data_IF_402092122931
#
_entry.id   IF_402092122931
#
_cell.length_a   1.000
_cell.length_b   1.000
_cell.length_c   1.000
_cell.angle_alpha   90.00
_cell.angle_beta   90.00
_cell.angle_gamma   90.00
#
_symmetry.space_group_name_H-M   'P 1'
#
loop_
_entity.id
_entity.type
_entity.pdbx_description
1 polymer ?
#
# COMPACT_ATOMS: atom_id res chain seq x y z
N UNK A 1 38.86 17.75 -22.65
CA UNK A 1 37.77 17.60 -23.10
C UNK A 1 37.57 15.86 -22.79
N UNK A 2 38.48 14.50 -23.29
CA UNK A 2 38.50 13.50 -22.50
C UNK A 2 37.81 13.63 -21.28
N UNK A 3 38.35 14.02 -20.05
CA UNK A 3 37.88 13.98 -18.89
C UNK A 3 36.43 15.00 -18.33
N UNK A 4 36.08 15.75 -18.91
CA UNK A 4 34.59 15.74 -19.30
C UNK A 4 34.11 15.08 -19.67
N UNK A 5 34.08 14.16 -20.77
CA UNK A 5 33.13 12.97 -21.37
C UNK A 5 33.59 12.40 -20.46
N UNK A 6 34.03 11.53 -19.82
CA UNK A 6 34.41 10.32 -19.04
C UNK A 6 33.12 10.62 -17.80
N UNK A 7 33.71 12.13 -17.26
CA UNK A 7 32.62 12.91 -16.28
C UNK A 7 31.05 12.71 -16.41
N UNK A 8 30.52 12.66 -17.23
CA UNK A 8 29.45 12.21 -17.84
C UNK A 8 28.81 11.57 -18.09
N UNK A 9 29.92 10.30 -18.47
CA UNK A 9 29.13 9.53 -18.99
C UNK A 9 28.88 8.44 -17.58
N UNK A 10 29.85 8.48 -16.82
CA UNK A 10 30.24 8.28 -15.24
C UNK A 10 28.75 8.60 -14.27
N UNK A 11 28.43 9.80 -14.78
CA UNK A 11 27.16 10.61 -13.67
C UNK A 11 26.27 9.81 -14.90
N UNK A 12 26.07 9.62 -16.17
CA UNK A 12 24.61 9.26 -16.57
C UNK A 12 24.41 7.48 -16.14
N UNK A 13 25.72 6.81 -15.84
CA UNK A 13 26.01 5.71 -16.11
C UNK A 13 25.24 5.22 -14.15
N UNK A 14 25.41 6.27 -13.23
CA UNK A 14 25.21 5.75 -11.82
C UNK A 14 23.42 6.39 -11.92
N UNK A 15 23.37 7.84 -12.23
CA UNK A 15 22.15 7.79 -12.31
C UNK A 15 20.88 6.66 -12.86
N UNK A 16 21.27 6.27 -14.07
CA UNK A 16 20.50 5.22 -14.79
C UNK A 16 20.70 4.01 -13.23
N UNK A 17 21.74 3.63 -12.90
CA UNK A 17 21.97 2.59 -11.93
C UNK A 17 20.68 2.54 -10.65
N UNK A 18 20.73 4.14 -10.37
CA UNK A 18 20.03 3.92 -8.92
C UNK A 18 17.93 4.37 -9.93
N UNK A 19 18.18 4.51 -10.78
CA UNK A 19 16.62 4.54 -11.47
C UNK A 19 16.22 3.45 -11.38
N UNK A 20 16.89 2.20 -12.35
CA UNK A 20 17.16 0.80 -12.30
C UNK A 20 16.34 0.27 -10.50
N UNK A 21 17.57 0.53 -9.86
CA UNK A 21 17.29 -0.38 -8.62
C UNK A 21 15.76 -0.20 -7.64
N UNK A 22 15.61 1.99 -8.41
CA UNK A 22 14.18 2.33 -7.48
C UNK A 22 12.91 1.88 -7.99
N UNK A 23 13.37 1.56 -9.85
CA UNK A 23 11.92 0.69 -9.99
C UNK A 23 11.58 -0.54 -10.07
N UNK A 24 12.87 -1.01 -9.88
CA UNK A 24 12.92 -2.93 -9.25
C UNK A 24 12.13 -2.79 -7.96
N UNK A 25 12.74 -1.80 -7.00
CA UNK A 25 11.86 -1.88 -5.88
C UNK A 25 10.05 -1.15 -5.87
N UNK A 26 9.52 -0.79 -6.41
CA UNK A 26 8.45 -0.26 -7.25
C UNK A 26 7.74 -0.98 -7.34
N UNK A 27 8.42 -1.96 -8.51
CA UNK A 27 7.69 -2.99 -8.96
C UNK A 27 7.34 -3.60 -8.35
N UNK A 28 8.37 -4.66 -7.63
CA UNK A 28 7.97 -5.52 -6.89
C UNK A 28 6.75 -5.04 -5.62
N UNK A 29 6.69 -3.73 -5.25
CA UNK A 29 5.85 -3.62 -4.66
C UNK A 29 4.25 -3.11 -4.76
N UNK A 30 4.62 -3.25 -6.42
CA UNK A 30 3.18 -3.17 -8.05
C UNK A 30 2.84 -4.41 -7.26
N UNK A 31 3.27 -5.69 -7.64
CA UNK A 31 3.74 -7.27 -7.52
C UNK A 31 2.68 -7.70 -6.55
N UNK A 32 3.26 -7.46 -5.12
CA UNK A 32 3.10 -7.34 -3.93
C UNK A 32 1.36 -6.92 -3.50
N UNK A 33 1.26 -5.88 -3.94
CA UNK A 33 -0.33 -5.16 -3.76
C UNK A 33 -1.90 -5.52 -4.37
N UNK A 34 -0.74 -6.23 -5.95
CA UNK A 34 -1.91 -6.34 -6.72
C UNK A 34 -2.49 -7.84 -6.24
N UNK A 35 -1.14 -8.77 -5.76
CA UNK A 35 -1.83 -9.65 -5.33
C UNK A 35 -3.18 -9.70 -4.82
N UNK A 36 -3.00 -8.94 -3.19
CA UNK A 36 -3.98 -8.91 -1.82
C UNK A 36 -5.33 -8.02 -3.17
N UNK A 37 -5.01 -7.06 -4.06
CA UNK A 37 -6.10 -6.53 -4.63
C UNK A 37 -7.11 -7.30 -5.42
N UNK A 38 -6.40 -8.56 -6.31
CA UNK A 38 -7.15 -9.51 -6.96
C UNK A 38 -7.66 -10.47 -5.66
N UNK A 39 -7.39 -10.67 -4.73
CA UNK A 39 -7.87 -11.95 -3.91
C UNK A 39 -9.11 -11.15 -3.67
N UNK A 40 -9.08 -10.17 -3.13
CA UNK A 40 -10.46 -9.09 -2.56
C UNK A 40 -10.96 -9.03 -3.99
N UNK A 41 -10.91 -9.18 -5.41
CA UNK A 41 -11.71 -8.90 -6.54
C UNK A 41 -12.16 -10.32 -6.62
N UNK A 42 -11.80 -11.45 -6.60
CA UNK A 42 -11.92 -12.61 -6.30
C UNK A 42 -13.66 -13.21 -5.97
N UNK A 43 -13.10 -12.85 -4.17
CA UNK A 43 -14.14 -12.36 -3.62
C UNK A 43 -15.20 -11.75 -3.82
N UNK A 44 -15.41 -10.48 -4.09
CA UNK A 44 -16.29 -9.85 -4.71
C UNK A 44 -17.13 -10.29 -5.51
N UNK A 45 -16.52 -11.55 -6.15
CA UNK A 45 -17.46 -11.98 -7.63
C UNK A 45 -18.07 -13.25 -6.94
N UNK A 46 -17.33 -14.00 -6.38
CA UNK A 46 -17.96 -15.20 -5.15
C UNK A 46 -18.99 -15.00 -4.92
N UNK A 47 -20.09 -16.04 -4.95
CA UNK A 47 -21.74 -16.41 -5.39
C UNK A 47 -22.39 -16.50 -3.76
N UNK A 48 -21.67 -16.91 -3.07
CA UNK A 48 -22.14 -17.05 -1.58
C UNK A 48 -21.70 -15.93 -0.62
N UNK A 49 -20.64 -15.06 -1.34
CA UNK A 49 -20.52 -13.70 -0.39
C UNK A 49 -21.56 -12.85 -0.89
N UNK A 50 -22.18 -12.68 -2.36
CA UNK A 50 -23.13 -11.80 -2.63
C UNK A 50 -24.34 -12.09 -2.28
N UNK A 51 -24.45 -13.53 -2.22
CA UNK A 51 -25.77 -14.12 -1.43
C UNK A 51 -25.84 -13.60 0.27
N UNK A 52 -25.06 -14.09 0.75
CA UNK A 52 -24.81 -13.14 2.18
C UNK A 52 -25.14 -12.06 2.48
N UNK A 53 -24.54 -11.06 1.22
CA UNK A 53 -24.68 -9.26 1.24
C UNK A 53 -25.97 -9.07 1.31
N UNK A 54 -26.90 -9.97 0.14
CA UNK A 54 -28.00 -9.65 -0.48
C UNK A 54 -29.29 -9.58 0.60
N UNK A 55 -28.98 -10.54 1.51
CA UNK A 55 -30.36 -11.44 2.44
C UNK A 55 -30.46 -10.17 3.50
N UNK A 56 -29.45 -9.27 4.31
CA UNK A 56 -29.49 -8.49 4.68
C UNK A 56 -29.90 -6.84 5.04
N UNK A 57 -30.79 -6.39 6.52
CA UNK A 57 -30.44 -5.59 6.46
C UNK A 57 -30.52 -5.07 7.24
N UNK A 58 -30.09 -3.70 8.07
CA UNK A 58 -30.37 -2.77 9.28
C UNK A 58 -30.58 -3.64 10.76
N UNK A 59 -30.00 -3.94 11.13
CA UNK A 59 -30.55 -4.47 12.40
C UNK A 59 -30.35 -6.06 12.76
N UNK A 60 -30.17 -6.98 11.20
CA UNK A 60 -29.51 -8.14 10.79
C UNK A 60 -28.32 -8.97 11.64
N UNK A 61 -28.11 -10.28 12.13
CA UNK A 61 -26.99 -10.46 12.44
C UNK A 61 -26.42 -11.05 11.52
N UNK A 62 -25.84 -11.20 10.45
CA UNK A 62 -24.64 -11.62 9.69
C UNK A 62 -24.74 -13.07 9.78
N UNK A 63 -23.85 -13.49 11.16
CA UNK A 63 -23.58 -15.14 12.08
C UNK A 63 -25.05 -16.08 12.08
N UNK A 64 -25.95 -15.22 11.66
CA UNK A 64 -27.39 -15.99 11.80
C UNK A 64 -27.47 -16.35 10.44
N UNK A 65 -27.23 -15.77 9.21
CA UNK A 65 -27.22 -16.48 7.77
C UNK A 65 -26.88 -18.13 7.38
N UNK A 66 -27.74 -18.25 7.00
CA UNK A 66 -26.99 -19.53 6.54
C UNK A 66 -26.19 -19.98 6.04
N UNK A 67 -25.57 -19.00 5.27
CA UNK A 67 -24.48 -19.13 4.06
C UNK A 67 -23.02 -18.70 4.96
N UNK A 68 -23.31 -18.22 5.96
CA UNK A 68 -22.15 -17.25 6.70
C UNK A 68 -20.98 -18.16 7.06
N UNK A 69 -21.34 -19.63 7.39
CA UNK A 69 -20.54 -20.70 7.34
C UNK A 69 -19.05 -20.99 6.89
N UNK A 70 -20.42 -20.93 5.35
CA UNK A 70 -19.84 -21.02 4.00
C UNK A 70 -18.36 -20.37 3.92
N UNK A 71 -19.16 -18.79 3.66
CA UNK A 71 -18.24 -17.85 3.26
C UNK A 71 -16.97 -17.30 4.70
N UNK A 72 -17.31 -17.62 5.84
CA UNK A 72 -16.36 -17.59 7.10
C UNK A 72 -14.81 -18.29 6.91
N UNK A 73 -15.45 -19.87 6.54
CA UNK A 73 -14.85 -21.07 6.50
C UNK A 73 -14.07 -20.12 5.07
N UNK A 74 -14.32 -20.20 3.81
CA UNK A 74 -13.64 -19.34 2.46
C UNK A 74 -12.54 -18.44 3.26
N UNK A 75 -13.23 -17.99 3.81
CA UNK A 75 -12.01 -16.41 4.50
C UNK A 75 -11.11 -16.84 5.70
N UNK A 76 -11.31 -17.78 6.34
CA UNK A 76 -10.47 -18.51 7.01
C UNK A 76 -9.14 -19.19 5.88
N UNK A 77 -9.55 -19.95 5.05
CA UNK A 77 -8.59 -20.59 3.95
C UNK A 77 -7.95 -19.25 3.34
N UNK A 78 -8.14 -18.39 3.16
CA UNK A 78 -7.74 -17.24 2.42
C UNK A 78 -6.63 -16.34 3.30
N UNK A 79 -6.88 -16.11 4.08
CA UNK A 79 -5.84 -15.90 5.13
C UNK A 79 -4.95 -16.91 5.88
N UNK A 80 -5.39 -17.91 6.54
CA UNK A 80 -4.23 -19.07 6.64
C UNK A 80 -3.20 -19.50 5.28
N UNK A 81 -3.88 -19.31 3.85
CA UNK A 81 -3.00 -19.38 2.70
C UNK A 81 -1.98 -18.25 2.71
N UNK A 82 -1.80 -17.12 3.05
CA UNK A 82 -0.96 -16.22 3.39
C UNK A 82 -0.96 -15.78 4.54
N UNK A 83 -0.48 -16.09 5.83
CA UNK A 83 -0.74 -15.87 7.15
C UNK A 83 0.61 -15.33 7.61
N UNK A 84 2.12 -14.83 7.03
CA UNK A 84 2.60 -14.24 7.25
C UNK A 84 2.08 -12.80 6.81
N UNK A 85 1.72 -12.24 5.65
CA UNK A 85 1.27 -11.17 5.05
C UNK A 85 -0.20 -10.34 5.25
N UNK A 86 -1.09 -11.96 5.21
CA UNK A 86 -2.73 -11.29 5.72
C UNK A 86 -2.56 -11.40 6.88
N UNK A 87 -3.45 -10.93 7.61
CA UNK A 87 -3.43 -10.14 9.28
C UNK A 87 -4.99 -10.68 9.35
N UNK A 88 -5.98 -10.38 8.07
CA UNK A 88 -7.39 -10.88 8.37
C UNK A 88 -8.24 -10.59 6.90
N UNK A 89 -9.14 -10.92 6.58
CA UNK A 89 -9.85 -11.32 5.54
C UNK A 89 -11.04 -10.48 6.08
N UNK A 90 -12.21 -9.80 5.45
CA UNK A 90 -13.01 -9.75 6.00
C UNK A 90 -14.16 -9.36 4.80
N UNK A 91 -15.32 -8.80 5.27
CA UNK A 91 -16.56 -8.67 4.48
C UNK A 91 -16.86 -7.52 5.21
N UNK A 92 -18.15 -6.20 4.77
CA UNK A 92 -18.43 -5.19 5.02
C UNK A 92 -19.68 -5.18 4.77
N UNK A 93 -21.08 -5.28 5.14
CA UNK A 93 -22.40 -5.15 4.90
C UNK A 93 -22.77 -3.80 4.99
N UNK A 94 -23.26 -2.98 3.89
CA UNK A 94 -23.54 -1.51 3.43
C UNK A 94 -24.88 -1.76 4.15
N UNK A 95 -26.09 -2.34 3.49
CA UNK A 95 -27.68 -2.98 4.62
C UNK A 95 -27.43 -3.08 5.87
N UNK A 96 -26.92 -3.91 6.55
CA UNK A 96 -27.09 -4.07 7.71
C UNK A 96 -25.81 -3.32 8.80
N UNK A 97 -24.68 -2.44 8.12
CA UNK A 97 -23.96 -1.27 8.64
C UNK A 97 -22.89 -2.46 9.92
N UNK A 98 -22.52 -3.93 9.17
CA UNK A 98 -21.85 -4.61 10.36
C UNK A 98 -20.46 -4.88 8.96
N UNK A 99 -19.61 -5.38 9.84
CA UNK A 99 -18.28 -6.11 9.30
C UNK A 99 -18.15 -7.25 9.83
N UNK A 100 -17.59 -8.04 9.27
CA UNK A 100 -16.95 -9.90 10.16
C UNK A 100 -15.71 -9.65 9.25
N UNK A 101 -14.77 -10.47 10.13
CA UNK A 101 -13.34 -11.17 9.67
C UNK A 101 -13.18 -13.01 9.65
N UNK A 102 -12.15 -12.97 8.96
CA UNK A 102 -11.52 -14.34 9.39
C UNK A 102 -10.86 -14.88 10.41
N UNK A 103 -10.85 -13.98 11.74
CA UNK A 103 -10.83 -14.18 12.87
C UNK A 103 -11.63 -14.58 13.87
N UNK A 104 -13.30 -14.58 13.58
CA UNK A 104 -14.18 -14.55 14.25
C UNK A 104 -14.86 -13.31 14.82
N UNK A 105 -14.10 -11.88 14.07
CA UNK A 105 -14.40 -11.18 15.11
C UNK A 105 -15.66 -10.25 13.89
N UNK A 106 -17.00 -9.72 14.98
CA UNK A 106 -18.06 -9.18 14.11
C UNK A 106 -18.16 -7.87 14.62
N UNK A 107 -17.99 -7.14 13.81
CA UNK A 107 -18.39 -5.39 14.83
C UNK A 107 -20.08 -5.34 15.30
N UNK A 108 -20.06 -4.58 16.31
CA UNK A 108 -21.09 -4.64 17.22
C UNK A 108 -21.70 -2.85 16.17
N UNK A 109 -23.20 -2.80 17.25
CA UNK A 109 -24.19 -1.47 16.47
C UNK A 109 -23.27 -0.34 16.98
N UNK A 110 -22.48 -0.30 17.54
CA UNK A 110 -21.51 0.67 17.30
C UNK A 110 -20.83 1.42 16.09
N UNK A 111 -20.69 0.38 15.26
CA UNK A 111 -19.99 0.62 14.35
C UNK A 111 -20.42 1.32 13.30
N UNK A 112 -19.70 1.74 12.19
CA UNK A 112 -20.19 3.01 11.20
C UNK A 112 -19.49 2.55 10.35
N UNK A 113 -19.90 2.00 9.31
CA UNK A 113 -19.28 1.45 8.21
C UNK A 113 -18.77 2.33 7.25
N UNK A 114 -19.55 3.13 6.87
CA UNK A 114 -19.20 4.84 6.14
C UNK A 114 -18.22 5.81 6.43
N UNK A 115 -17.78 5.27 7.72
CA UNK A 115 -16.98 6.02 8.33
C UNK A 115 -15.16 4.96 8.15
N UNK A 116 -15.52 4.13 7.84
CA UNK A 116 -14.34 3.45 7.61
C UNK A 116 -13.36 3.55 6.47
N UNK A 117 -12.10 4.08 6.90
CA UNK A 117 -10.89 4.22 6.07
C UNK A 117 -11.43 3.46 4.31
N UNK A 118 -11.62 1.84 4.02
CA UNK A 118 -11.55 1.16 3.41
C UNK A 118 -13.63 1.66 2.80
N UNK A 119 -14.19 2.45 3.11
CA UNK A 119 -15.30 2.88 2.51
C UNK A 119 -15.05 3.31 0.95
N UNK A 120 -14.25 4.11 1.51
CA UNK A 120 -13.46 4.62 -0.41
C UNK A 120 -13.51 3.76 -1.17
N UNK A 121 -13.59 2.57 -1.02
CA UNK A 121 -13.80 1.79 -2.12
C UNK A 121 -15.08 1.81 -2.92
N UNK A 122 -16.46 2.06 -2.05
CA UNK A 122 -17.78 2.35 -2.35
C UNK A 122 -17.85 3.67 -3.13
N UNK A 123 -17.13 4.96 -2.50
CA UNK A 123 -17.67 6.02 -2.91
C UNK A 123 -16.37 6.17 -4.52
N UNK A 124 -15.43 5.61 -4.67
CA UNK A 124 -14.73 5.37 -5.85
C UNK A 124 -14.98 4.34 -6.62
N UNK A 125 -15.93 3.56 -6.19
CA UNK A 125 -16.61 2.55 -7.15
C UNK A 125 -15.28 1.83 -7.77
N UNK A 126 -14.33 1.71 -7.05
CA UNK A 126 -13.20 1.21 -7.44
C UNK A 126 -12.35 0.36 -6.59
N UNK A 127 -11.56 -0.66 -6.60
CA UNK A 127 -10.61 -1.42 -5.79
C UNK A 127 -9.98 -0.60 -5.71
N UNK A 128 -8.91 -0.80 -4.29
CA UNK A 128 -8.13 0.18 -3.51
C UNK A 128 -7.00 -0.19 -2.48
N UNK A 129 -6.17 0.60 -2.33
CA UNK A 129 -5.34 0.45 -1.31
C UNK A 129 -5.69 1.45 -0.28
N UNK A 130 -6.11 1.30 0.90
CA UNK A 130 -5.97 2.37 2.03
C UNK A 130 -4.77 2.74 2.11
N UNK A 131 -5.25 3.73 2.73
CA UNK A 131 -3.71 4.65 3.82
C UNK A 131 -3.55 3.89 5.01
N UNK A 132 -2.10 3.68 5.70
CA UNK A 132 -2.39 2.86 6.52
C UNK A 132 -2.96 3.12 7.75
N UNK A 133 -3.69 2.76 8.89
CA UNK A 133 -4.22 2.86 9.50
C UNK A 133 -4.02 1.84 10.98
N UNK A 134 -4.99 1.99 12.07
CA UNK A 134 -4.96 1.28 13.05
C UNK A 134 -5.86 0.31 13.36
N UNK A 135 -5.71 -0.97 12.91
CA UNK A 135 -6.49 -1.92 12.93
C UNK A 135 -7.75 -2.01 14.32
N UNK A 136 -8.75 -1.85 14.34
CA UNK A 136 -10.06 -2.03 16.00
C UNK A 136 -10.18 -3.24 16.46
N UNK A 137 -9.27 -4.24 15.92
CA UNK A 137 -10.14 -5.82 16.25
C UNK A 137 -8.29 -5.78 17.25
N UNK A 138 -7.04 -6.08 16.90
CA UNK A 138 -6.27 -6.24 17.32
C UNK A 138 -4.68 -4.86 17.56
N UNK A 139 -5.28 -3.65 16.95
CA UNK A 139 -4.48 -2.42 17.31
C UNK A 139 -3.20 -2.24 16.57
N UNK A 140 -3.10 -3.92 15.25
CA UNK A 140 -1.81 -3.34 14.80
C UNK A 140 -2.06 -2.28 13.60
N UNK A 141 -0.54 -2.13 13.14
CA UNK A 141 -0.70 -0.73 11.90
C UNK A 141 -0.89 -2.04 10.70
N UNK A 142 -2.15 -1.85 9.89
CA UNK A 142 -2.63 -2.38 8.75
C UNK A 142 -2.37 -1.20 7.34
N UNK A 143 -2.82 -1.72 6.17
CA UNK A 143 -2.78 -1.01 5.14
C UNK A 143 -4.30 -2.62 4.98
N UNK A 144 -5.64 -2.05 4.08
CA UNK A 144 -6.18 -2.98 3.52
C UNK A 144 -6.55 -2.81 1.95
N UNK A 145 -6.03 -4.11 1.33
CA UNK A 145 -7.32 -4.03 -0.11
C UNK A 145 -8.49 -3.99 0.02
N UNK A 146 -9.56 -3.65 -0.37
CA UNK A 146 -10.61 -2.97 -0.44
C UNK A 146 -11.38 -3.25 -2.05
N UNK A 147 -12.28 -4.15 -2.29
CA UNK A 147 -13.21 -3.89 -3.50
C UNK A 147 -15.01 -4.05 -3.16
N UNK A 148 -15.33 -2.93 -4.16
CA UNK A 148 -16.96 -2.69 -3.75
C UNK A 148 -17.38 -4.46 -4.35
N UNK A 149 -18.80 -4.97 -3.07
CA UNK A 149 -18.97 -5.89 -4.04
C UNK A 149 -20.15 -5.76 -4.37
N UNK A 150 -21.06 -6.20 -6.03
CA UNK A 150 -22.26 -5.88 -6.25
C UNK A 150 -22.97 -6.59 -6.44
N UNK A 151 -24.21 -6.50 -6.10
CA UNK A 151 -25.57 -7.41 -6.13
C UNK A 151 -25.28 -8.22 -7.91
N UNK A 152 -26.00 -9.37 -7.99
CA UNK A 152 -26.07 -10.40 -8.76
C UNK A 152 -26.42 -9.46 -10.27
N UNK A 153 -27.34 -8.57 -10.62
CA UNK A 153 -27.39 -7.66 -11.44
C UNK A 153 -25.45 -7.04 -12.08
N UNK A 154 -25.25 -6.59 -10.79
CA UNK A 154 -23.97 -5.82 -11.58
C UNK A 154 -24.38 -4.27 -11.01
N UNK A 155 -25.63 -3.69 -10.34
CA UNK A 155 -26.53 -2.78 -10.41
C UNK A 155 -26.17 -1.47 -9.46
N UNK A 156 -25.95 -2.80 -8.14
CA UNK A 156 -25.83 -1.92 -6.63
C UNK A 156 -24.67 -2.41 -6.04
N UNK A 157 -24.32 -1.71 -5.30
CA UNK A 157 -23.31 -2.01 -4.49
C UNK A 157 -23.51 -2.45 -2.84
N UNK A 158 -23.67 -3.59 -2.98
CA UNK A 158 -24.20 -4.42 -1.45
C UNK A 158 -23.28 -4.03 -0.33
N UNK A 159 -21.85 -4.08 -0.37
CA UNK A 159 -20.74 -4.55 0.25
C UNK A 159 -20.12 -4.46 0.56
N UNK A 160 -18.54 -4.80 0.78
CA UNK A 160 -16.93 -4.50 0.48
C UNK A 160 -16.36 -5.31 0.93
N UNK A 161 -15.71 -6.28 0.52
CA UNK A 161 -14.49 -7.03 0.16
C UNK A 161 -13.41 -6.70 0.61
N UNK A 162 -12.52 -6.87 1.81
CA UNK A 162 -11.39 -6.45 2.12
C UNK A 162 -10.23 -7.88 2.98
N UNK A 163 -9.37 -8.10 2.71
CA UNK A 163 -8.03 -7.98 3.14
C UNK A 163 -7.14 -6.78 3.64
N UNK A 164 -6.41 -7.17 5.21
CA UNK A 164 -5.49 -6.39 6.08
C UNK A 164 -4.66 -6.85 5.67
N UNK A 165 -3.44 -6.23 5.79
CA UNK A 165 -1.96 -6.79 4.91
C UNK A 165 -1.41 -6.16 6.37
N UNK A 166 -0.25 -6.97 6.83
CA UNK A 166 0.60 -6.07 8.30
C UNK A 166 1.78 -5.63 7.63
N UNK A 167 1.39 -4.06 8.24
CA UNK A 167 2.55 -3.35 7.74
C UNK A 167 4.09 -3.79 8.27
N UNK A 168 4.56 -4.27 9.05
CA UNK A 168 5.82 -4.83 9.48
C UNK A 168 6.44 -6.08 8.33
N UNK A 169 5.21 -6.87 7.67
CA UNK A 169 6.26 -7.23 6.61
C UNK A 169 6.25 -6.58 5.11
N UNK A 170 5.90 -5.57 5.05
CA UNK A 170 6.49 -3.84 3.81
C UNK A 170 7.83 -4.03 4.06
N UNK A 171 8.53 -3.81 5.35
CA UNK A 171 9.42 -3.50 6.19
C UNK A 171 10.46 -4.78 5.25
N UNK A 172 9.93 -5.65 5.93
CA UNK A 172 10.83 -6.82 5.37
C UNK A 172 11.62 -7.11 3.88
N UNK A 173 10.19 -6.47 2.87
CA UNK A 173 10.42 -6.56 1.77
C UNK A 173 11.45 -5.37 1.39
N UNK A 174 10.82 -4.19 2.15
CA UNK A 174 11.69 -3.12 1.51
C UNK A 174 13.04 -2.91 1.97
N UNK A 175 12.97 -3.57 3.42
CA UNK A 175 14.75 -3.82 4.03
C UNK A 175 15.77 -4.49 2.99
N UNK A 176 15.27 -5.47 2.38
CA UNK A 176 15.87 -6.07 1.29
C UNK A 176 16.71 -5.33 -0.05
N UNK A 177 16.14 -4.31 0.10
CA UNK A 177 16.44 -3.37 -1.21
C UNK A 177 17.22 -2.16 -1.20
N UNK A 178 18.41 -2.44 -1.07
CA UNK A 178 19.83 -1.83 -1.47
C UNK A 178 19.56 -0.58 -2.61
N UNK A 179 19.42 0.57 -1.89
CA UNK A 179 20.26 1.74 -3.06
C UNK A 179 21.87 2.33 -2.89
N UNK A 180 22.71 1.71 -3.68
CA UNK A 180 24.01 1.45 -3.33
C UNK A 180 24.76 0.56 -2.60
N UNK A 181 24.99 1.72 -1.45
CA UNK A 181 26.05 0.64 -0.38
C UNK A 181 25.01 1.48 0.84
N UNK A 182 24.82 2.44 1.28
CA UNK A 182 24.14 3.41 2.11
C UNK A 182 22.88 4.13 1.79
N UNK A 183 22.15 3.60 0.65
CA UNK A 183 20.62 4.06 0.54
C UNK A 183 19.93 3.16 0.76
N UNK A 184 18.87 3.44 0.93
CA UNK A 184 17.60 2.67 0.92
C UNK A 184 16.12 3.44 0.12
N UNK A 185 15.05 2.63 0.62
CA UNK A 185 13.61 2.94 -0.23
C UNK A 185 12.55 3.02 0.76
N UNK A 186 11.89 4.22 0.71
CA UNK A 186 10.80 4.71 1.95
C UNK A 186 9.59 4.32 0.99
N UNK A 187 8.80 4.10 1.66
CA UNK A 187 6.40 4.08 1.18
C UNK A 187 6.12 5.56 1.35
N UNK A 188 5.37 6.27 0.75
CA UNK A 188 5.30 7.23 1.05
C UNK A 188 3.20 7.71 0.44
N UNK A 189 2.65 7.73 0.83
CA UNK A 189 1.38 8.10 -0.16
C UNK A 189 1.35 9.39 -0.75
N UNK A 190 0.34 9.78 -1.36
CA UNK A 190 0.59 10.74 -2.65
C UNK A 190 0.37 12.21 -1.25
N UNK A 191 0.09 11.98 -0.43
CA UNK A 191 0.20 13.34 0.54
C UNK A 191 1.28 13.58 1.37
N UNK A 192 2.36 12.71 0.84
CA UNK A 192 3.66 12.62 1.74
C UNK A 192 3.77 11.82 3.22
N UNK A 193 2.71 11.20 3.46
CA UNK A 193 2.52 10.63 4.72
C UNK A 193 3.47 9.16 4.57
N UNK A 194 4.53 8.84 5.47
CA UNK A 194 5.33 8.16 5.64
C UNK A 194 4.76 6.70 5.71
N UNK A 195 4.24 5.82 5.21
CA UNK A 195 4.06 4.14 5.54
C UNK A 195 5.53 3.62 5.88
N UNK A 196 6.64 3.29 5.27
CA UNK A 196 7.55 2.85 5.63
C UNK A 196 9.02 3.45 5.56
N UNK A 197 9.82 3.30 6.43
CA UNK A 197 10.96 3.69 6.71
C UNK A 197 11.80 3.07 7.86
N UNK A 198 13.03 2.57 7.28
CA UNK A 198 13.93 2.17 7.50
C UNK A 198 14.33 2.36 9.22
N UNK A 199 14.15 3.65 9.87
CA UNK A 199 14.08 4.32 10.69
C UNK A 199 12.12 4.11 11.77
N UNK A 200 11.92 3.45 12.39
CA UNK A 200 10.33 3.24 12.37
C UNK A 200 10.12 4.95 13.40
N UNK A 201 11.09 5.39 13.68
CA UNK A 201 10.58 6.81 14.36
C UNK A 201 10.11 8.00 13.60
N UNK A 202 10.24 7.44 11.76
CA UNK A 202 9.78 8.12 10.98
C UNK A 202 8.15 7.98 10.26
N UNK A 203 7.86 6.78 10.83
CA UNK A 203 6.76 6.11 10.28
C UNK A 203 5.89 6.65 10.23
N UNK A 204 4.52 7.32 10.24
CA UNK A 204 3.58 8.30 10.20
C UNK A 204 3.40 9.64 10.17
N UNK A 205 4.34 9.80 10.08
CA UNK A 205 5.44 11.12 9.98
C UNK A 205 4.70 11.61 8.48
N UNK A 206 4.59 13.01 8.34
CA UNK A 206 4.28 13.49 6.65
C UNK A 206 6.23 13.77 6.50
N UNK A 207 6.32 13.96 4.99
CA UNK A 207 7.92 14.01 4.76
C UNK A 207 7.82 15.66 4.89
N UNK A 208 7.38 16.29 4.99
CA UNK A 208 7.64 17.62 5.50
C UNK A 208 7.92 17.83 7.05
N UNK A 209 7.60 17.24 8.22
CA UNK A 209 8.07 16.73 9.36
C UNK A 209 9.70 16.71 9.33
N UNK A 210 10.32 15.67 8.70
CA UNK A 210 11.66 15.19 8.42
C UNK A 210 12.82 16.22 7.31
N UNK A 211 11.52 17.66 7.18
CA UNK A 211 12.77 18.78 6.16
C UNK A 211 12.77 18.31 4.86
N UNK A 212 12.01 17.61 4.43
CA UNK A 212 12.29 16.45 2.90
C UNK A 212 11.75 17.69 1.94
N UNK A 213 13.07 18.37 0.75
CA UNK A 213 12.71 19.13 -0.20
C UNK A 213 11.07 19.01 -0.80
N UNK A 214 10.58 19.99 -1.27
CA UNK A 214 9.26 20.30 -2.09
C UNK A 214 10.08 20.01 -3.17
N UNK A 215 10.69 19.20 -3.98
CA UNK A 215 10.97 19.09 -5.07
C UNK A 215 10.20 17.17 -5.03
N UNK A 216 10.58 16.65 -3.96
CA UNK A 216 9.75 15.21 -4.02
C UNK A 216 8.33 15.22 -3.64
N UNK A 217 7.63 16.71 -2.81
CA UNK A 217 6.23 16.27 -3.40
C UNK A 217 6.16 16.86 -4.79
N UNK A 218 6.72 17.84 -5.52
CA UNK A 218 6.43 18.06 -6.79
C UNK A 218 6.56 16.78 -8.15
N UNK A 219 7.40 15.90 -7.59
CA UNK A 219 7.91 14.18 -8.31
C UNK A 219 6.42 13.52 -7.94
N UNK A 220 6.21 13.51 -6.58
CA UNK A 220 4.93 12.78 -6.37
C UNK A 220 3.37 13.43 -7.20
N UNK A 221 3.51 14.65 -7.02
CA UNK A 221 2.07 15.21 -7.85
C UNK A 221 2.55 15.19 -9.63
N UNK A 222 3.27 15.33 -9.90
CA UNK A 222 3.82 14.46 -11.36
C UNK A 222 3.45 13.74 -12.42
N UNK A 223 3.02 12.72 -10.88
CA UNK A 223 2.93 11.04 -11.40
C UNK A 223 3.39 10.37 -12.06
N UNK A 224 4.83 10.92 -12.39
CA UNK A 224 6.05 10.07 -13.65
C UNK A 224 6.99 10.10 -12.70
N UNK A 225 7.27 8.57 -12.77
CA UNK A 225 8.68 8.36 -11.98
C UNK A 225 9.95 9.42 -12.54
N UNK A 226 10.40 10.10 -11.58
CA UNK A 226 11.36 10.84 -12.06
C UNK A 226 12.23 10.88 -10.96
N UNK A 227 14.04 11.15 -11.18
CA UNK A 227 15.04 11.19 -10.54
C UNK A 227 14.80 13.12 -9.89
N UNK A 228 14.45 12.44 -8.80
CA UNK A 228 14.87 13.96 -7.46
C UNK A 228 16.39 14.53 -6.92
N UNK A 229 17.00 15.48 -6.80
CA UNK A 229 18.06 15.74 -5.92
C UNK A 229 17.36 17.35 -4.88
N UNK A 230 17.27 16.36 -3.44
CA UNK A 230 16.73 16.75 -2.31
C UNK A 230 17.56 17.09 -1.37
N UNK A 231 16.60 17.38 0.04
CA UNK A 231 17.21 17.55 1.17
C UNK A 231 16.53 17.01 2.09
N UNK A 232 16.81 15.66 3.44
CA UNK A 232 16.16 15.81 4.04
C UNK A 232 17.27 15.49 4.98
N UNK A 233 16.86 15.83 6.62
CA UNK A 233 17.43 15.59 8.22
C UNK A 233 18.68 16.39 7.43
N UNK A 234 18.82 17.74 6.87
CA UNK A 234 19.91 18.74 6.69
C UNK A 234 21.06 17.91 5.61
N UNK A 235 20.42 16.68 5.43
CA UNK A 235 22.02 16.05 4.50
C UNK A 235 21.14 16.39 2.62
N UNK A 236 22.61 16.53 1.62
CA UNK A 236 21.46 16.12 0.40
C UNK A 236 21.33 14.45 -0.16
N UNK A 237 20.03 14.39 -0.77
CA UNK A 237 20.24 12.97 -0.90
C UNK A 237 19.78 13.20 -3.09
N UNK A 238 20.35 12.34 -3.72
CA UNK A 238 19.70 12.00 -4.95
C UNK A 238 18.84 10.58 -5.01
N UNK A 239 17.74 10.71 -5.46
CA UNK A 239 16.31 9.38 -5.36
C UNK A 239 15.55 9.72 -7.18
N UNK A 240 15.09 8.36 -6.65
CA UNK A 240 14.29 8.35 -7.69
C UNK A 240 12.39 8.06 -6.75
N UNK A 241 11.46 8.94 -7.63
CA UNK A 241 10.05 8.93 -6.90
C UNK A 241 9.53 7.86 -8.15
N UNK A 242 8.99 7.07 -7.58
CA UNK A 242 8.15 5.99 -8.51
C UNK A 242 6.66 5.59 -7.91
N UNK A 243 5.75 5.53 -8.60
CA UNK A 243 4.61 5.37 -8.17
C UNK A 243 4.85 4.06 -8.58
N UNK A 244 3.29 3.54 -7.88
CA UNK A 244 3.21 2.10 -7.32
C UNK A 244 1.79 1.50 -7.96
N UNK A 245 2.47 1.09 -9.36
CA UNK A 245 0.59 1.14 -10.34
C UNK A 245 -0.12 2.28 -10.80
N UNK A 246 -1.38 1.77 -10.70
CA UNK A 246 -2.59 3.07 -10.32
C UNK A 246 -2.50 3.12 -8.97
N UNK A 247 -2.65 2.93 -7.69
CA UNK A 247 -2.35 3.09 -6.19
C UNK A 247 -2.01 5.10 -5.68
N UNK A 248 -2.33 5.41 -4.88
CA UNK A 248 -1.56 6.37 -4.08
C UNK A 248 -0.41 6.24 -3.63
N UNK A 249 0.20 4.88 -3.63
CA UNK A 249 1.22 5.05 -2.99
C UNK A 249 2.67 5.25 -4.32
N UNK A 250 3.38 6.14 -3.30
CA UNK A 250 4.76 5.55 -4.28
C UNK A 250 6.51 5.78 -3.32
N UNK A 251 7.04 4.72 -4.32
CA UNK A 251 8.65 4.81 -3.67
C UNK A 251 9.23 5.86 -3.55
N UNK A 252 10.03 6.27 -2.92
CA UNK A 252 11.26 7.41 -2.79
C UNK A 252 12.32 6.77 -2.43
N UNK A 253 13.55 6.69 -3.26
CA UNK A 253 14.85 6.08 -3.26
C UNK A 253 15.56 6.94 -2.78
N UNK A 254 16.62 7.25 -1.86
CA UNK A 254 17.49 7.48 -0.75
C UNK A 254 18.78 7.19 -0.57
N UNK A 255 19.64 7.78 -1.59
CA UNK A 255 21.08 7.89 -1.68
C UNK A 255 21.76 9.02 -1.13
N UNK A 256 23.18 8.83 -0.42
CA UNK A 256 23.76 10.48 0.01
C UNK A 256 24.51 10.78 -0.92
N UNK A 257 23.84 11.76 -1.52
CA UNK A 257 24.87 12.45 -2.61
C UNK A 257 26.91 12.68 -2.61
N UNK A 258 27.57 12.16 -1.07
CA UNK A 258 28.59 11.77 -1.16
C UNK A 258 28.90 10.49 -1.79
N UNK A 259 27.99 9.04 -2.05
CA UNK A 259 28.18 8.58 -2.49
C UNK A 259 27.87 8.02 -3.95
N UNK A 260 26.96 9.10 -4.41
CA UNK A 260 26.47 9.28 -5.74
C UNK A 260 27.11 9.80 -6.66
N UNK A 261 28.12 10.80 -6.03
CA UNK A 261 28.93 11.69 -6.58
C UNK A 261 30.71 11.04 -6.29
N UNK A 262 30.95 9.69 -5.69
CA UNK A 262 32.16 9.22 -5.14
C UNK A 262 32.85 8.44 -6.80
N UNK A 263 31.60 7.79 -7.23
CA UNK A 263 32.31 7.63 -8.82
C UNK A 263 32.72 8.37 -9.85
N UNK A 264 32.64 9.05 -9.69
CA UNK A 264 33.06 10.71 -10.40
C UNK A 264 34.43 10.75 -9.98
N UNK A 265 34.89 10.59 -8.75
CA UNK A 265 36.43 10.74 -8.35
C UNK A 265 37.04 9.81 -8.64
N UNK A 266 36.62 8.76 -8.86
CA UNK A 266 37.58 7.42 -9.22
C UNK A 266 38.36 7.72 -10.68
N UNK A 267 37.40 8.12 -11.71
CA UNK A 267 37.59 8.40 -12.97
C UNK A 267 38.57 9.44 -13.55
N UNK A 268 39.36 10.54 -12.34
CA UNK A 268 40.30 11.17 -12.52
C UNK A 268 41.55 10.58 -12.34
#
# INVERSE_FOLDING_TARGET
MVAVMVGNVSLSAQKNDLEMQSKAASYQLEIFFQEYMTIVEQMALDKDVRTLLSEKKAGDKITESADYQTVFHEMEKIAAADSDNIQAVWLGDIDANVATQSDGFTSDSSFEITERTWYRAVETNSTILTSAYVEASTGNLILSAATPVYDENGKNIIGVAGADIALEHIDELLSAYKIGNNGFVILVTSDGTIIYHPNSDNQLKNLSELNVSDSVMKAIQSQNGTSVKYKADGSSKYGYVGRIGTTDYYTLSCMPSSEYLASLIQCI
#
